data_IF_455679245201
#
_entry.id   IF_455679245201
#
_cell.length_a   1.000
_cell.length_b   1.000
_cell.length_c   1.000
_cell.angle_alpha   90.00
_cell.angle_beta   90.00
_cell.angle_gamma   90.00
#
_symmetry.space_group_name_H-M   'P 1'
#
loop_
_entity.id
_entity.type
_entity.pdbx_description
1 polymer ?
#
# COMPACT_ATOMS: atom_id res chain seq x y z
N UNK A 1 10.17 15.67 -54.89
CA UNK A 1 10.04 14.50 -54.78
C UNK A 1 11.53 13.60 -54.14
N UNK A 2 11.38 13.36 -52.23
CA UNK A 2 12.23 13.50 -51.85
C UNK A 2 11.77 12.39 -50.56
N UNK A 3 12.54 10.82 -51.44
CA UNK A 3 12.58 9.65 -50.53
C UNK A 3 12.13 9.65 -49.22
N UNK A 4 11.13 8.46 -49.10
CA UNK A 4 10.84 7.89 -47.84
C UNK A 4 12.05 6.97 -47.70
N UNK A 5 13.21 7.45 -46.25
CA UNK A 5 13.43 6.39 -46.01
C UNK A 5 12.94 5.44 -44.50
N UNK A 6 12.98 4.41 -45.34
CA UNK A 6 12.69 2.94 -44.67
C UNK A 6 13.15 3.13 -43.29
N UNK A 7 12.77 3.41 -41.92
CA UNK A 7 13.36 3.11 -40.90
C UNK A 7 13.18 1.81 -40.36
N UNK A 8 13.59 0.84 -39.80
CA UNK A 8 13.33 -0.49 -39.84
C UNK A 8 12.21 -0.46 -38.59
N UNK A 9 11.59 -1.46 -38.37
CA UNK A 9 11.02 -1.77 -37.50
C UNK A 9 11.61 -1.85 -35.73
N UNK A 10 11.45 -0.46 -35.01
CA UNK A 10 11.78 -1.03 -33.94
C UNK A 10 11.00 -1.99 -33.28
N UNK A 11 12.15 -2.88 -32.75
CA UNK A 11 11.30 -4.32 -32.11
C UNK A 11 10.14 -4.24 -31.76
N UNK A 12 9.37 -4.88 -31.24
CA UNK A 12 8.19 -4.56 -30.29
C UNK A 12 9.10 -4.77 -28.93
N UNK A 13 8.89 -3.45 -28.21
CA UNK A 13 9.15 -3.92 -26.61
C UNK A 13 8.18 -4.75 -25.98
N UNK A 14 7.65 -5.82 -25.77
CA UNK A 14 6.44 -6.37 -25.50
C UNK A 14 5.78 -5.88 -24.42
N UNK A 15 4.50 -5.05 -24.46
CA UNK A 15 3.84 -4.17 -23.68
C UNK A 15 3.63 -5.06 -22.44
N UNK A 16 4.24 -4.76 -21.75
CA UNK A 16 4.40 -4.94 -20.36
C UNK A 16 3.02 -4.82 -19.91
N UNK A 17 1.78 -5.78 -19.83
CA UNK A 17 0.71 -5.67 -19.42
C UNK A 17 1.62 -5.25 -17.94
N UNK A 18 0.63 -3.85 -17.72
CA UNK A 18 0.73 -2.93 -16.30
C UNK A 18 -0.15 -3.55 -15.40
N UNK A 19 -0.80 -4.86 -15.51
CA UNK A 19 -1.50 -5.61 -14.55
C UNK A 19 -0.76 -6.90 -13.94
N UNK A 20 0.61 -7.23 -14.13
CA UNK A 20 1.16 -7.97 -13.64
C UNK A 20 1.90 -7.59 -12.64
N UNK A 21 2.07 -6.03 -13.18
CA UNK A 21 2.92 -5.67 -11.56
C UNK A 21 2.29 -4.06 -11.05
N UNK A 22 0.83 -4.39 -10.53
CA UNK A 22 0.58 -3.54 -9.46
C UNK A 22 0.81 -4.65 -7.79
N UNK A 23 2.04 -4.67 -7.92
CA UNK A 23 2.67 -5.23 -6.92
C UNK A 23 2.75 -4.48 -5.21
N UNK A 24 1.46 -3.99 -5.27
CA UNK A 24 1.52 -3.72 -3.93
C UNK A 24 1.89 -5.48 -2.95
N UNK A 25 2.94 -5.14 -2.67
CA UNK A 25 3.54 -6.37 -2.17
C UNK A 25 2.45 -7.11 -1.02
N UNK A 26 1.86 -7.93 -1.62
CA UNK A 26 0.86 -8.77 -1.15
C UNK A 26 2.12 -9.90 -0.40
N UNK A 27 2.95 -9.93 0.67
CA UNK A 27 3.29 -10.57 0.65
C UNK A 27 1.94 -11.71 1.34
N UNK A 28 2.20 -13.03 0.88
CA UNK A 28 1.38 -14.04 1.47
C UNK A 28 2.63 -15.04 2.11
N UNK A 29 1.96 -14.76 3.64
CA UNK A 29 2.54 -15.77 4.42
C UNK A 29 2.16 -17.29 4.32
N UNK A 30 3.00 -18.14 3.05
CA UNK A 30 1.79 -19.30 3.77
C UNK A 30 2.83 -20.15 4.85
N UNK A 31 1.99 -20.77 5.86
CA UNK A 31 2.54 -21.40 7.33
C UNK A 31 2.47 -22.43 6.66
N UNK A 32 3.86 -23.05 6.94
CA UNK A 32 4.10 -24.36 7.43
C UNK A 32 5.20 -24.63 8.29
N UNK A 33 5.25 -24.55 9.43
CA UNK A 33 5.93 -25.30 9.90
C UNK A 33 6.14 -24.89 11.78
N UNK A 34 5.62 -25.22 12.66
CA UNK A 34 5.58 -25.26 14.42
C UNK A 34 7.27 -24.92 15.15
N UNK A 35 7.58 -24.43 16.09
CA UNK A 35 6.56 -24.10 17.29
C UNK A 35 7.63 -23.91 18.10
N UNK A 36 7.83 -23.30 19.16
CA UNK A 36 8.56 -22.98 20.89
C UNK A 36 7.76 -21.59 20.72
N UNK A 37 7.50 -21.26 22.30
CA UNK A 37 6.76 -21.94 23.48
C UNK A 37 7.06 -20.93 24.01
N UNK A 38 6.35 -19.80 24.90
CA UNK A 38 6.25 -19.78 25.91
C UNK A 38 4.69 -19.20 26.17
N UNK A 39 4.20 -19.55 27.68
CA UNK A 39 2.29 -19.39 28.00
C UNK A 39 2.69 -18.51 29.17
N UNK A 40 1.88 -17.77 29.13
CA UNK A 40 1.58 -16.73 30.02
C UNK A 40 0.04 -16.36 29.67
N UNK A 41 -1.32 -16.48 30.41
CA UNK A 41 -2.33 -16.44 30.30
C UNK A 41 -2.31 -15.47 31.26
N UNK A 42 -2.30 -14.34 30.89
CA UNK A 42 -3.27 -12.75 31.27
C UNK A 42 -4.08 -12.57 30.09
N UNK A 43 -5.98 -12.74 30.76
CA UNK A 43 -6.60 -12.12 30.44
C UNK A 43 -6.77 -10.56 30.90
N UNK A 44 -7.17 -9.79 29.60
CA UNK A 44 -7.36 -8.35 29.95
C UNK A 44 -6.04 -7.50 29.76
N UNK A 45 -5.87 -7.42 28.36
CA UNK A 45 -4.74 -6.59 27.84
C UNK A 45 -5.47 -5.49 26.69
N UNK A 46 -6.75 -4.96 27.86
CA UNK A 46 -7.10 -3.43 27.81
C UNK A 46 -6.67 -3.16 26.82
N UNK A 47 -7.50 -2.40 25.52
CA UNK A 47 -7.40 -1.40 24.69
C UNK A 47 -5.52 -0.31 25.32
N UNK A 48 -4.85 -0.68 24.93
CA UNK A 48 -3.95 0.24 24.98
C UNK A 48 -3.95 1.92 23.96
N UNK A 49 -4.85 2.60 23.98
CA UNK A 49 -4.66 3.55 23.65
C UNK A 49 -3.81 4.04 24.55
N UNK A 50 -2.39 4.27 24.59
CA UNK A 50 -1.65 5.05 24.77
C UNK A 50 -2.14 6.57 23.71
N UNK A 51 -2.98 7.09 24.29
CA UNK A 51 -3.32 8.55 24.04
C UNK A 51 -2.35 9.38 24.79
N UNK A 52 -1.05 9.59 24.39
CA UNK A 52 -0.27 10.46 24.50
C UNK A 52 0.85 10.80 22.88
N UNK A 53 1.17 11.03 22.21
CA UNK A 53 2.01 12.38 21.01
C UNK A 53 1.86 13.13 20.88
N UNK A 54 2.66 14.10 21.32
CA UNK A 54 3.16 15.76 21.45
C UNK A 54 2.84 15.94 19.89
N UNK A 55 1.58 17.19 20.08
CA UNK A 55 1.50 18.30 18.62
C UNK A 55 2.97 18.76 17.85
N UNK A 56 3.46 18.11 17.16
CA UNK A 56 4.29 18.24 17.13
C UNK A 56 3.84 17.74 15.25
N UNK A 57 4.08 18.73 14.28
CA UNK A 57 3.41 18.59 12.82
C UNK A 57 3.28 17.24 12.02
N UNK A 58 2.75 16.01 12.29
CA UNK A 58 3.00 14.70 12.50
C UNK A 58 2.11 15.00 10.86
N UNK A 59 2.79 13.90 9.67
CA UNK A 59 1.95 13.74 8.30
C UNK A 59 0.63 13.26 8.36
N UNK A 60 -0.21 13.95 7.69
CA UNK A 60 -1.08 13.77 7.79
C UNK A 60 -1.78 12.37 7.17
N UNK A 61 -1.09 11.89 6.82
CA UNK A 61 -1.09 10.24 6.16
C UNK A 61 -0.36 9.30 6.79
N UNK A 62 -0.13 8.08 7.65
CA UNK A 62 0.52 7.22 8.13
C UNK A 62 0.96 5.94 7.31
N UNK A 63 2.14 5.14 7.18
CA UNK A 63 2.48 4.00 6.60
C UNK A 63 1.87 3.09 7.37
N UNK A 64 0.93 2.41 7.30
CA UNK A 64 0.37 0.72 8.28
C UNK A 64 0.34 -0.30 7.50
N UNK A 65 1.19 -1.14 8.50
CA UNK A 65 0.61 -2.63 8.26
C UNK A 65 -0.01 -3.06 7.66
N UNK A 66 -1.40 -3.83 7.41
CA UNK A 66 -2.19 -4.16 8.23
C UNK A 66 -2.17 -5.57 7.60
N UNK A 67 -2.63 -6.84 8.55
CA UNK A 67 -2.52 -8.22 8.52
C UNK A 67 -3.96 -8.68 8.29
N UNK A 68 -4.27 -9.39 7.43
CA UNK A 68 -5.33 -10.21 7.58
C UNK A 68 -6.04 -11.22 6.95
N UNK A 69 -6.63 -12.07 7.37
CA UNK A 69 -7.10 -13.69 6.89
C UNK A 69 -8.72 -13.57 6.61
N UNK A 70 -8.56 -14.59 6.02
CA UNK A 70 -10.22 -15.19 5.54
C UNK A 70 -10.80 -16.02 7.02
N UNK A 71 -11.93 -16.12 6.92
CA UNK A 71 -12.28 -16.86 8.47
C UNK A 71 -12.27 -18.50 8.09
N UNK A 72 -11.87 -19.44 8.78
CA UNK A 72 -11.68 -20.89 8.62
C UNK A 72 -12.92 -21.50 8.55
N UNK A 73 -13.14 -22.42 7.58
CA UNK A 73 -14.28 -23.12 7.29
C UNK A 73 -14.04 -24.34 7.84
N UNK A 74 -15.08 -25.23 7.41
CA UNK A 74 -14.57 -27.30 7.73
C UNK A 74 -14.38 -26.96 5.96
N UNK A 75 -13.89 -26.96 5.28
CA UNK A 75 -13.23 -26.93 4.36
C UNK A 75 -11.80 -26.32 4.12
N UNK A 76 -11.93 -25.72 4.70
CA UNK A 76 -9.91 -24.73 4.44
C UNK A 76 -9.91 -24.18 6.03
N UNK A 77 -9.24 -25.02 6.93
CA UNK A 77 -8.63 -24.96 8.15
C UNK A 77 -7.59 -24.06 8.06
N UNK A 78 -7.13 -23.79 7.23
CA UNK A 78 -5.68 -22.70 7.38
C UNK A 78 -5.86 -21.99 6.03
N UNK A 79 -6.75 -20.84 6.33
CA UNK A 79 -6.57 -19.90 5.14
C UNK A 79 -5.50 -19.38 5.37
N UNK A 80 -4.99 -18.56 4.07
CA UNK A 80 -4.16 -17.88 3.46
C UNK A 80 -3.70 -16.58 4.23
N UNK A 81 -2.81 -16.18 4.92
CA UNK A 81 -3.15 -14.76 5.29
C UNK A 81 -2.35 -13.47 4.56
N UNK A 82 -2.99 -12.61 4.13
CA UNK A 82 -2.76 -11.84 3.61
C UNK A 82 -2.13 -10.66 4.30
N UNK A 83 -1.14 -9.92 3.92
CA UNK A 83 -0.16 -8.54 4.49
C UNK A 83 -0.27 -7.45 3.33
N UNK A 84 -0.37 -6.65 3.43
CA UNK A 84 -0.32 -5.01 2.84
C UNK A 84 0.17 -3.93 3.57
N UNK A 85 1.27 -3.21 2.87
CA UNK A 85 1.30 -1.86 3.56
C UNK A 85 0.48 -0.87 2.71
N UNK A 86 0.18 -0.49 3.66
CA UNK A 86 -1.24 0.93 3.17
C UNK A 86 -1.17 2.26 3.51
N UNK A 87 -1.34 3.67 2.49
CA UNK A 87 -1.18 4.81 3.65
C UNK A 87 -2.47 5.18 3.54
N UNK A 88 -2.59 5.52 4.77
CA UNK A 88 -4.05 6.19 5.44
C UNK A 88 -3.98 7.00 6.25
N UNK A 89 -4.69 7.74 6.80
CA UNK A 89 -4.91 8.68 7.87
C UNK A 89 -4.66 8.35 9.43
N UNK A 90 -6.16 7.15 9.08
CA UNK A 90 -6.63 6.80 10.40
C UNK A 90 -6.85 5.29 10.30
N UNK A 91 -6.52 4.23 11.36
CA UNK A 91 -6.63 2.41 10.84
C UNK A 91 -7.95 2.43 10.33
N UNK A 92 -9.13 3.21 10.93
CA UNK A 92 -10.50 2.93 10.35
C UNK A 92 -10.26 3.24 8.58
N UNK A 93 -9.90 3.67 8.08
CA UNK A 93 -9.33 4.16 6.69
C UNK A 93 -8.98 3.42 5.87
N UNK A 94 -7.94 2.72 6.61
CA UNK A 94 -6.36 1.31 6.74
C UNK A 94 -7.42 0.29 6.19
N UNK A 95 -8.24 -0.31 7.23
CA UNK A 95 -9.49 -1.27 7.74
C UNK A 95 -10.08 -1.53 6.09
N UNK A 96 -11.15 -0.36 5.50
CA UNK A 96 -11.51 0.29 4.85
C UNK A 96 -10.52 -0.34 3.87
N UNK A 97 -9.48 0.41 3.26
CA UNK A 97 -8.64 0.09 1.97
C UNK A 97 -8.21 -1.19 2.04
N UNK A 98 -7.62 -1.73 2.81
CA UNK A 98 -7.50 -3.76 3.13
C UNK A 98 -8.23 -4.08 2.16
N UNK A 99 -9.90 -4.38 2.92
CA UNK A 99 -11.48 -4.93 2.37
C UNK A 99 -11.15 -4.82 0.84
N UNK A 100 -11.19 -3.37 0.46
CA UNK A 100 -11.42 -2.92 -0.94
C UNK A 100 -10.23 -3.60 -1.91
N UNK A 101 -9.50 -3.90 -1.88
CA UNK A 101 -8.22 -4.15 -2.07
C UNK A 101 -8.07 -6.03 -2.26
N UNK A 102 -8.68 -6.83 -1.16
CA UNK A 102 -8.88 -7.98 -1.09
C UNK A 102 -10.06 -8.78 -2.09
N UNK A 103 -11.21 -7.42 -2.13
CA UNK A 103 -12.45 -7.93 -2.99
C UNK A 103 -12.00 -7.69 -4.13
N UNK A 104 -10.92 -6.97 -4.56
CA UNK A 104 -10.78 -6.69 -6.12
C UNK A 104 -9.63 -7.78 -6.37
N UNK A 105 -8.92 -8.45 -5.69
CA UNK A 105 -7.76 -9.56 -5.62
C UNK A 105 -8.08 -11.05 -5.60
N UNK A 106 -8.81 -11.11 -4.58
CA UNK A 106 -9.16 -12.29 -4.46
C UNK A 106 -10.59 -12.68 -3.58
N UNK A 107 -11.47 -11.55 -4.10
CA UNK A 107 -12.57 -11.96 -3.95
C UNK A 107 -13.36 -11.80 -2.36
N UNK A 108 -12.61 -11.74 -1.55
CA UNK A 108 -12.53 -11.89 -0.32
C UNK A 108 -13.66 -10.52 0.70
N UNK A 109 -14.65 -10.92 1.26
CA UNK A 109 -15.34 -9.71 1.89
C UNK A 109 -15.39 -9.81 3.69
N UNK A 110 -15.52 -8.60 3.99
CA UNK A 110 -14.82 -8.41 5.35
C UNK A 110 -16.36 -9.05 5.88
N UNK A 111 -17.35 -9.53 5.79
CA UNK A 111 -18.27 -10.50 6.55
C UNK A 111 -17.84 -12.10 6.68
N UNK A 112 -16.62 -12.42 5.78
CA UNK A 112 -15.92 -13.36 5.92
C UNK A 112 -14.55 -13.80 6.18
N UNK A 113 -14.31 -12.38 7.08
CA UNK A 113 -12.66 -12.00 6.90
C UNK A 113 -12.79 -11.55 8.17
N UNK A 114 -11.81 -12.02 9.27
CA UNK A 114 -10.75 -11.61 10.24
C UNK A 114 -9.51 -10.77 9.77
N UNK A 115 -9.50 -9.50 10.84
CA UNK A 115 -8.37 -8.70 10.52
C UNK A 115 -7.51 -9.25 11.93
N UNK A 116 -6.55 -9.33 11.74
CA UNK A 116 -5.00 -9.76 12.87
C UNK A 116 -4.60 -8.66 13.64
N UNK A 117 -4.14 -7.89 12.64
CA UNK A 117 -3.09 -6.79 12.91
C UNK A 117 -3.10 -5.88 12.39
N UNK A 118 -2.73 -4.72 12.50
CA UNK A 118 -2.53 -3.02 12.29
C UNK A 118 -1.53 -2.51 12.97
N UNK A 119 -0.25 -2.23 12.10
CA UNK A 119 0.82 -1.95 12.86
C UNK A 119 1.46 -0.78 12.14
N UNK A 120 1.40 0.44 12.55
CA UNK A 120 2.03 1.82 12.18
C UNK A 120 3.48 1.44 11.89
N UNK A 121 4.33 1.48 10.57
CA UNK A 121 5.15 1.86 10.43
C UNK A 121 6.06 3.43 10.92
N UNK A 122 7.30 3.21 11.42
CA UNK A 122 8.05 4.35 10.62
C UNK A 122 9.17 4.33 10.41
N UNK A 123 9.59 5.65 9.78
CA UNK A 123 10.84 5.39 8.96
C UNK A 123 12.09 5.54 10.00
N UNK A 124 13.22 4.73 9.76
CA UNK A 124 14.70 4.21 10.91
C UNK A 124 15.30 5.28 10.84
N UNK A 125 15.56 5.88 10.06
CA UNK A 125 16.31 7.60 10.50
C UNK A 125 16.14 8.48 9.71
N UNK A 126 15.05 9.83 10.49
CA UNK A 126 14.44 10.68 9.82
C UNK A 126 15.54 11.76 9.61
N UNK A 127 16.38 11.97 9.66
CA UNK A 127 17.50 13.40 9.68
C UNK A 127 18.13 12.84 8.40
N UNK A 128 18.45 12.22 7.71
CA UNK A 128 18.82 11.87 6.21
C UNK A 128 18.04 11.68 5.16
N UNK A 129 18.06 12.60 4.29
CA UNK A 129 17.70 13.06 3.16
C UNK A 129 17.75 12.07 1.93
N UNK A 130 16.79 11.51 1.20
CA UNK A 130 16.79 10.15 0.19
C UNK A 130 15.85 11.34 -0.50
N UNK A 131 15.99 10.21 -1.62
CA UNK A 131 15.05 10.14 -3.03
C UNK A 131 14.50 9.08 -3.30
N UNK A 132 12.87 9.74 -3.13
CA UNK A 132 11.85 8.65 -2.90
C UNK A 132 11.42 8.68 -4.47
N UNK A 133 11.49 7.50 -4.97
CA UNK A 133 10.54 7.15 -6.76
C UNK A 133 9.70 6.47 -5.89
N UNK A 134 8.56 7.33 -6.43
CA UNK A 134 6.78 6.76 -6.41
C UNK A 134 6.16 6.46 -7.49
N UNK A 135 5.76 5.10 -7.96
CA UNK A 135 4.69 4.70 -9.05
C UNK A 135 3.67 5.01 -8.40
N UNK A 136 2.24 5.55 -9.01
CA UNK A 136 0.95 5.54 -8.46
C UNK A 136 0.54 5.70 -10.15
N UNK A 137 -0.99 4.86 -9.85
CA UNK A 137 -2.11 5.25 -10.81
C UNK A 137 -2.75 5.97 -10.43
N UNK A 138 -3.64 6.53 -11.14
CA UNK A 138 -4.18 7.36 -10.45
C UNK A 138 -6.13 7.75 -11.58
N UNK A 139 -7.11 8.13 -11.39
CA UNK A 139 -7.93 7.98 -11.87
C UNK A 139 -8.06 9.94 -12.24
N UNK A 140 -8.62 9.90 -13.62
CA UNK A 140 -8.43 11.13 -14.06
C UNK A 140 -9.83 11.39 -14.48
N UNK A 141 -10.73 12.17 -14.77
CA UNK A 141 -12.21 12.35 -15.88
C UNK A 141 -12.32 11.39 -17.29
N UNK A 142 -11.18 11.18 -17.60
CA UNK A 142 -11.42 10.51 -19.00
C UNK A 142 -11.15 9.22 -18.68
N UNK A 143 -10.22 8.70 -17.83
CA UNK A 143 -9.57 7.53 -17.73
C UNK A 143 -8.43 6.93 -16.53
N UNK A 144 -8.13 5.67 -16.59
CA UNK A 144 -6.91 5.16 -15.70
C UNK A 144 -5.43 5.94 -16.35
N UNK A 145 -4.77 6.69 -15.61
CA UNK A 145 -2.97 7.10 -15.49
C UNK A 145 -2.45 6.08 -15.10
N UNK A 146 -1.07 5.89 -15.25
CA UNK A 146 0.08 5.09 -14.31
C UNK A 146 0.89 6.37 -14.77
N UNK A 147 1.77 7.03 -13.93
CA UNK A 147 2.70 8.11 -13.39
C UNK A 147 3.64 7.74 -12.43
N UNK A 148 5.18 7.91 -12.88
CA UNK A 148 6.12 8.08 -11.89
C UNK A 148 6.83 9.50 -11.77
N UNK A 149 6.94 9.50 -10.42
CA UNK A 149 7.36 11.08 -10.05
C UNK A 149 8.04 10.52 -8.81
N UNK A 150 9.78 11.47 -8.69
CA UNK A 150 10.17 11.50 -7.37
C UNK A 150 10.10 12.41 -6.71
N UNK A 151 10.61 12.49 -5.33
CA UNK A 151 9.91 13.27 -4.32
C UNK A 151 11.90 13.57 -3.66
N UNK A 152 12.09 14.43 -2.75
CA UNK A 152 13.25 14.38 -1.98
C UNK A 152 12.97 15.02 -0.54
N UNK A 153 12.91 14.21 0.25
CA UNK A 153 12.55 14.20 1.63
C UNK A 153 13.39 13.30 2.14
N UNK A 154 13.13 14.07 3.86
CA UNK A 154 13.80 13.29 5.05
C UNK A 154 13.23 11.60 5.38
N UNK A 155 12.07 11.88 5.01
CA UNK A 155 10.70 10.58 4.98
C UNK A 155 9.71 10.58 4.05
N UNK A 156 9.77 8.78 4.41
CA UNK A 156 8.23 8.72 3.33
C UNK A 156 7.13 9.07 3.78
N UNK A 157 6.90 9.16 4.43
CA UNK A 157 5.31 10.16 4.75
C UNK A 157 5.17 11.41 4.28
N UNK A 158 6.12 12.41 4.11
CA UNK A 158 6.56 13.61 3.76
C UNK A 158 6.55 13.29 2.48
N UNK A 159 7.21 12.66 1.86
CA UNK A 159 7.31 12.44 0.43
C UNK A 159 6.02 12.10 -0.31
N UNK A 160 5.09 11.31 0.49
CA UNK A 160 3.69 11.17 -0.09
C UNK A 160 2.49 12.46 0.42
N UNK A 161 3.26 13.02 1.17
CA UNK A 161 2.41 14.20 1.14
C UNK A 161 2.40 15.43 0.39
N UNK A 162 3.52 15.62 0.19
CA UNK A 162 4.13 16.66 -1.51
C UNK A 162 3.21 15.75 -2.47
N UNK A 163 3.41 14.83 -3.10
CA UNK A 163 2.65 14.19 -3.73
C UNK A 163 1.36 14.27 -3.69
N UNK A 164 0.65 14.02 -2.81
CA UNK A 164 -1.01 14.44 -2.50
C UNK A 164 -1.18 15.69 -2.81
N UNK A 165 -0.51 16.80 -2.85
CA UNK A 165 -0.73 18.29 -2.40
C UNK A 165 -0.54 18.37 -4.29
N UNK A 166 0.68 18.08 -4.91
CA UNK A 166 0.86 18.22 -6.72
C UNK A 166 0.18 17.69 -7.15
N UNK A 167 -0.63 16.55 -6.41
CA UNK A 167 -1.45 15.73 -7.80
C UNK A 167 -2.96 16.86 -7.19
N UNK A 168 -3.46 17.19 -6.20
CA UNK A 168 -4.30 18.01 -5.79
C UNK A 168 -3.90 19.21 -6.97
N UNK A 169 -2.58 19.62 -6.60
CA UNK A 169 -2.87 21.31 -7.45
C UNK A 169 -2.62 21.15 -9.13
N UNK A 170 -1.69 20.36 -9.36
CA UNK A 170 -1.56 20.14 -11.49
C UNK A 170 -2.97 19.46 -11.66
N UNK A 171 -3.32 18.19 -11.00
CA UNK A 171 -3.92 17.28 -11.93
C UNK A 171 -5.55 17.16 -11.44
N UNK A 172 -5.83 18.12 -10.25
CA UNK A 172 -7.14 17.94 -9.54
C UNK A 172 -7.49 17.01 -9.38
N UNK A 173 -6.34 16.16 -8.73
CA UNK A 173 -7.06 14.74 -8.54
C UNK A 173 -6.80 14.72 -6.82
N UNK A 174 -8.19 14.10 -6.73
CA UNK A 174 -8.27 13.98 -4.95
C UNK A 174 -7.67 13.00 -4.32
N UNK A 175 -7.39 12.52 -3.37
CA UNK A 175 -6.79 11.46 -2.65
C UNK A 175 -7.07 9.95 -2.99
N UNK A 176 -8.87 9.93 -2.90
CA UNK A 176 -9.24 8.31 -3.13
C UNK A 176 -9.02 8.39 -3.93
N UNK A 177 -8.54 9.05 -5.25
CA UNK A 177 -8.62 8.81 -6.80
C UNK A 177 -6.64 7.99 -7.03
N UNK A 178 -6.29 8.11 -6.05
CA UNK A 178 -4.51 7.87 -6.11
C UNK A 178 -4.73 6.56 -5.51
N UNK A 179 -3.93 5.85 -6.31
CA UNK A 179 -3.43 4.15 -5.82
C UNK A 179 -1.81 4.67 -5.92
N UNK A 180 -1.20 4.38 -4.62
CA UNK A 180 -0.16 4.14 -4.79
C UNK A 180 0.54 2.57 -4.93
N UNK A 181 1.45 2.23 -5.96
CA UNK A 181 1.64 1.23 -6.94
C UNK A 181 3.19 0.35 -5.98
N UNK A 182 4.09 1.36 -6.29
CA UNK A 182 5.48 0.85 -5.41
C UNK A 182 6.38 2.56 -4.94
N UNK A 183 7.23 2.33 -3.92
CA UNK A 183 7.85 3.57 -3.76
C UNK A 183 9.13 2.94 -3.75
N UNK A 184 9.86 3.58 -4.20
CA UNK A 184 11.74 2.97 -4.12
C UNK A 184 12.71 4.05 -2.94
N UNK A 185 13.40 4.19 -2.29
CA UNK A 185 14.00 4.73 -1.68
C UNK A 185 15.55 4.39 -1.68
#
# INVERSE_FOLDING_TARGET
MIRTLNTPRVAWLPQINCAERDTIEIEIKSEAGEREGDSDEDEGSVYMCVENKEEGRRSRHGKLWVVGRALPSKTDEHPKIYSMKLWATNEVRAKSKFWCFLRKLKKVKKSNGQMLAINEIFEKNPTTVKNYGIWLRYQSRTGYHNMYKEYRDTTLNGAVEQMYTEMASRHRVRSHCIQICRIEC
#
